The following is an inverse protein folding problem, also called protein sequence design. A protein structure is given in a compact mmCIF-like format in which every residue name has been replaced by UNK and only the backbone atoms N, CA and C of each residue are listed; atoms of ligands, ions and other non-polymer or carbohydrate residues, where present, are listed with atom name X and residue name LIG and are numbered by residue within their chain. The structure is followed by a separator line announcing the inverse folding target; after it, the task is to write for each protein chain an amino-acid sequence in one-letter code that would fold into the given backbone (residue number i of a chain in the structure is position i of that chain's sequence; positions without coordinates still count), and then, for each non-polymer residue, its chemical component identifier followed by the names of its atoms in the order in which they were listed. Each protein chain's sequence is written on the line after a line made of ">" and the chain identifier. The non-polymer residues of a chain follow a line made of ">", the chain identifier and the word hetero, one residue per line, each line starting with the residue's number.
data_IF_095691168132
#
_entry.id   IF_095691168132
#
_cell.length_a   1.000
_cell.length_b   1.000
_cell.length_c   1.000
_cell.angle_alpha   90.00
_cell.angle_beta   90.00
_cell.angle_gamma   90.00
#
_symmetry.space_group_name_H-M   'P 1'
#
loop_
_entity.id
_entity.type
_entity.pdbx_description
1 polymer ?
#
# COMPACT_ATOMS: atom_id res chain seq x y z
N UNK A 1 9.10 17.64 20.53
CA UNK A 1 9.36 17.96 20.00
C UNK A 1 9.01 17.05 18.08
N UNK A 2 8.91 16.01 18.22
CA UNK A 2 8.28 15.06 17.63
C UNK A 2 6.81 14.58 17.11
N UNK A 3 6.46 14.36 18.58
CA UNK A 3 5.10 14.29 18.31
C UNK A 3 4.10 15.24 18.20
N UNK A 4 4.50 16.84 18.34
CA UNK A 4 3.70 17.68 18.37
C UNK A 4 4.01 17.99 16.89
N UNK A 5 5.13 17.81 15.85
CA UNK A 5 5.32 18.01 14.62
C UNK A 5 4.87 16.98 13.62
N UNK A 6 4.38 15.68 14.35
CA UNK A 6 3.42 14.60 13.49
C UNK A 6 2.40 15.07 13.64
N UNK A 7 2.01 15.20 15.06
CA UNK A 7 0.71 15.52 15.01
C UNK A 7 -0.09 16.99 14.20
N UNK A 8 0.79 17.92 14.01
CA UNK A 8 0.96 19.33 13.14
C UNK A 8 1.07 18.43 11.53
N UNK A 9 1.45 17.87 11.06
CA UNK A 9 1.43 17.30 9.99
C UNK A 9 0.37 16.05 9.14
N UNK A 10 -0.22 15.54 10.46
CA UNK A 10 -1.33 14.98 10.35
C UNK A 10 -2.72 15.39 10.26
N UNK A 11 -2.46 17.08 11.12
CA UNK A 11 -3.92 18.17 11.09
C UNK A 11 -3.85 18.54 9.73
N UNK A 12 -2.75 18.53 9.34
CA UNK A 12 -2.59 19.18 7.99
C UNK A 12 -2.87 18.60 6.82
N UNK A 13 -2.76 17.20 6.93
CA UNK A 13 -3.58 16.11 5.53
C UNK A 13 -4.70 16.05 5.69
N UNK A 14 -5.43 16.28 6.47
CA UNK A 14 -6.47 16.38 6.71
C UNK A 14 -7.60 17.41 6.46
N UNK A 15 -6.72 18.70 6.40
CA UNK A 15 -7.81 20.35 5.52
C UNK A 15 -7.60 19.76 3.62
N UNK A 16 -9.01 19.88 3.55
CA UNK A 16 -10.11 20.17 2.43
C UNK A 16 -9.47 21.24 1.31
N UNK A 17 -9.39 22.62 2.22
CA UNK A 17 -9.11 23.40 1.84
C UNK A 17 -7.46 23.56 1.31
N UNK A 18 -6.48 23.39 2.35
CA UNK A 18 -4.83 22.88 1.80
C UNK A 18 -4.97 22.04 0.63
N UNK A 19 -5.80 20.59 0.67
CA UNK A 19 -5.54 19.67 -0.44
C UNK A 19 -6.19 20.51 -1.89
N UNK A 20 -7.13 21.58 -1.94
CA UNK A 20 -7.54 22.32 -2.79
C UNK A 20 -6.64 23.03 -3.74
N UNK A 21 -5.99 23.99 -2.83
CA UNK A 21 -4.27 24.90 -2.60
C UNK A 21 -3.63 24.34 -3.50
N UNK A 22 -3.41 23.03 -2.45
CA UNK A 22 -1.85 22.51 -2.95
C UNK A 22 -2.21 21.95 -4.26
N UNK A 23 -3.37 20.91 -4.78
CA UNK A 23 -3.69 20.97 -6.30
C UNK A 23 -3.37 22.03 -7.55
N UNK A 24 -3.62 22.93 -7.28
CA UNK A 24 -3.46 24.35 -7.93
C UNK A 24 -2.13 24.57 -8.21
N UNK A 25 -1.07 24.28 -7.21
CA UNK A 25 0.02 24.73 -7.13
C UNK A 25 1.35 23.45 -7.69
N UNK A 26 0.23 22.27 -8.08
CA UNK A 26 1.07 20.97 -8.55
C UNK A 26 2.25 20.61 -7.33
N UNK A 27 3.34 19.49 -8.20
CA UNK A 27 4.07 19.05 -7.68
C UNK A 27 5.48 19.43 -6.89
N UNK A 28 5.52 21.48 -7.03
CA UNK A 28 6.59 22.11 -6.90
C UNK A 28 6.93 22.19 -5.66
N UNK A 29 6.94 21.49 -4.71
CA UNK A 29 7.14 21.15 -3.22
C UNK A 29 7.92 20.03 -2.87
N UNK A 30 8.69 19.51 -3.95
CA UNK A 30 9.57 17.71 -3.85
C UNK A 30 8.36 17.08 -3.49
N UNK A 31 7.32 16.56 -3.99
CA UNK A 31 6.38 16.04 -4.38
C UNK A 31 6.67 14.62 -4.71
N UNK A 32 7.54 15.28 -6.10
CA UNK A 32 7.79 13.98 -6.73
C UNK A 32 8.52 13.27 -6.78
N UNK A 33 9.51 13.17 -5.31
CA UNK A 33 10.33 12.03 -5.01
C UNK A 33 9.14 10.96 -4.15
N UNK A 34 7.90 11.50 -4.08
CA UNK A 34 7.01 10.40 -3.32
C UNK A 34 5.86 9.90 -4.25
N UNK A 35 5.67 10.79 -4.99
CA UNK A 35 4.60 10.67 -6.25
C UNK A 35 5.01 10.60 -7.58
N UNK A 36 4.58 9.41 -8.53
CA UNK A 36 5.35 9.45 -9.56
C UNK A 36 4.50 10.25 -10.50
N UNK A 37 3.89 11.03 -10.38
CA UNK A 37 3.34 12.01 -11.18
C UNK A 37 1.54 12.35 -10.83
N UNK A 38 1.16 13.17 -11.57
CA UNK A 38 -0.86 13.28 -11.41
C UNK A 38 -1.08 12.83 -12.85
N UNK A 39 -0.57 12.28 -13.54
CA UNK A 39 -1.41 11.19 -14.95
C UNK A 39 -1.02 10.13 -14.60
N UNK A 40 -1.99 9.16 -15.60
CA UNK A 40 -0.85 7.70 -15.83
C UNK A 40 -0.24 7.52 -16.69
N UNK A 41 -0.30 9.03 -17.47
CA UNK A 41 1.37 8.64 -18.29
C UNK A 41 2.74 8.82 -17.51
N UNK A 42 2.63 9.67 -16.64
CA UNK A 42 3.43 9.90 -15.56
C UNK A 42 3.95 8.79 -14.46
N UNK A 43 2.68 7.97 -14.10
CA UNK A 43 2.96 6.72 -12.94
C UNK A 43 3.88 5.17 -14.26
N UNK A 44 3.38 5.70 -15.26
CA UNK A 44 3.57 4.35 -15.83
C UNK A 44 4.96 4.55 -16.67
N UNK A 45 5.85 5.79 -17.13
CA UNK A 45 7.10 5.99 -17.05
C UNK A 45 7.98 6.03 -15.80
N UNK A 46 7.33 6.06 -14.65
CA UNK A 46 7.95 5.63 -13.44
C UNK A 46 7.74 4.26 -13.39
N UNK A 47 6.96 3.36 -13.68
CA UNK A 47 6.92 2.01 -13.56
C UNK A 47 7.83 1.53 -14.51
N UNK A 48 7.84 1.91 -15.69
CA UNK A 48 9.03 1.29 -16.85
C UNK A 48 10.30 1.71 -16.41
N UNK A 49 10.80 3.05 -15.38
CA UNK A 49 12.20 2.95 -14.84
C UNK A 49 12.61 2.47 -13.93
N UNK A 50 11.56 1.87 -12.96
CA UNK A 50 11.89 1.09 -11.77
C UNK A 50 11.87 -0.60 -12.60
N UNK A 51 10.64 -0.67 -13.04
CA UNK A 51 10.88 -2.03 -14.07
C UNK A 51 12.06 -2.72 -14.78
N UNK A 52 12.94 -1.53 -15.17
CA UNK A 52 14.13 -1.41 -15.86
C UNK A 52 15.25 -1.60 -15.05
N UNK A 53 15.06 -1.52 -13.82
CA UNK A 53 16.37 -1.47 -12.20
C UNK A 53 16.01 -2.99 -11.73
N UNK A 54 15.07 -3.82 -12.31
CA UNK A 54 14.68 -4.97 -11.75
C UNK A 54 13.15 -4.91 -10.39
N UNK A 55 12.70 -3.81 -10.35
CA UNK A 55 11.89 -3.52 -9.34
C UNK A 55 10.17 -3.59 -10.36
N UNK A 56 10.13 -4.30 -8.92
CA UNK A 56 8.69 -4.89 -9.42
C UNK A 56 7.51 -3.44 -8.90
N UNK A 57 6.49 -2.89 -9.23
CA UNK A 57 5.30 -2.27 -8.46
C UNK A 57 4.26 -2.34 -8.41
N UNK A 58 3.99 -1.36 -7.67
CA UNK A 58 2.19 -1.08 -7.23
C UNK A 58 1.74 -0.12 -7.21
N UNK A 59 1.18 0.43 -8.62
CA UNK A 59 0.68 1.68 -8.03
C UNK A 59 -1.04 1.65 -7.23
N UNK A 60 -1.06 3.26 -6.97
CA UNK A 60 -2.62 3.69 -5.89
C UNK A 60 -2.77 4.85 -6.43
N UNK A 61 -3.93 5.03 -7.44
CA UNK A 61 -4.58 5.72 -7.31
C UNK A 61 -4.66 6.91 -6.40
N UNK A 62 -4.39 8.03 -5.94
CA UNK A 62 -4.76 8.74 -4.95
C UNK A 62 -5.78 9.64 -4.96
N UNK A 63 -6.83 9.12 -4.70
CA UNK A 63 -8.33 9.76 -4.24
C UNK A 63 -8.68 10.12 -2.95
N UNK A 64 -8.98 11.35 -2.45
CA UNK A 64 -9.12 11.55 -0.90
C UNK A 64 -10.65 11.80 -0.94
N UNK A 65 -11.61 11.63 0.04
CA UNK A 65 -13.09 12.25 -0.22
C UNK A 65 -14.06 11.83 -0.86
N UNK A 66 -13.97 10.95 -1.00
CA UNK A 66 -15.46 9.78 -1.95
C UNK A 66 -16.33 9.86 -1.10
N UNK A 67 -17.01 10.73 -1.29
CA UNK A 67 -18.63 11.44 -0.17
C UNK A 67 -19.70 10.47 -1.36
N UNK A 68 -19.83 10.61 -2.30
CA UNK A 68 -21.02 9.94 -3.17
C UNK A 68 -21.00 8.56 -4.24
N UNK A 69 -21.65 8.18 -4.84
CA UNK A 69 -21.54 6.95 -5.55
C UNK A 69 -21.13 7.33 -6.83
N UNK A 70 -21.15 8.88 -7.43
CA UNK A 70 -20.53 9.09 -8.70
C UNK A 70 -18.91 9.68 -8.61
N UNK A 71 -18.67 9.28 -7.05
CA UNK A 71 -16.90 9.44 -7.28
C UNK A 71 -16.40 8.54 -6.95
N UNK A 72 -17.03 7.37 -6.37
CA UNK A 72 -16.62 6.20 -6.12
C UNK A 72 -16.83 5.36 -7.75
N UNK A 73 -17.11 5.44 -8.23
CA UNK A 73 -17.47 5.02 -9.69
C UNK A 73 -16.68 5.78 -10.57
N UNK A 74 -16.00 6.79 -10.34
CA UNK A 74 -14.66 7.58 -11.30
C UNK A 74 -13.39 7.03 -10.63
N UNK A 75 -13.92 6.92 -9.15
CA UNK A 75 -12.12 6.31 -8.78
C UNK A 75 -11.97 4.59 -9.25
N UNK A 76 -12.86 3.97 -9.14
CA UNK A 76 -13.30 2.51 -10.35
C UNK A 76 -13.27 3.01 -11.67
N UNK A 77 -13.19 3.52 -12.25
CA UNK A 77 -12.95 3.85 -13.59
C UNK A 77 -11.49 4.23 -13.77
N UNK A 78 -11.21 5.23 -12.87
CA UNK A 78 -9.39 5.55 -12.92
C UNK A 78 -8.69 4.53 -12.68
N UNK A 79 -8.94 3.51 -11.71
CA UNK A 79 -8.17 1.97 -11.79
C UNK A 79 -8.60 0.85 -12.25
N UNK A 80 -9.47 1.11 -13.35
CA UNK A 80 -9.86 0.26 -14.56
C UNK A 80 -8.31 0.59 -15.51
N UNK A 81 -8.38 2.48 -16.15
CA UNK A 81 -7.72 2.90 -16.71
C UNK A 81 -6.52 2.45 -16.28
N UNK A 82 -5.85 2.77 -14.92
CA UNK A 82 -4.98 1.88 -14.39
C UNK A 82 -3.96 0.40 -14.94
N UNK A 83 -4.93 -0.23 -14.26
CA UNK A 83 -4.91 -1.32 -15.24
C UNK A 83 -5.03 -1.73 -16.58
N UNK A 84 -5.84 -1.18 -17.34
CA UNK A 84 -5.55 -1.36 -19.07
C UNK A 84 -4.22 -0.89 -19.10
N UNK A 85 -3.69 0.52 -18.83
CA UNK A 85 -2.56 1.00 -19.14
C UNK A 85 -1.09 -0.34 -18.91
N UNK A 86 -1.29 -0.34 -17.52
CA UNK A 86 -0.23 -1.88 -17.02
C UNK A 86 -0.61 -2.89 -18.19
N UNK A 87 -1.83 -3.65 -18.38
CA UNK A 87 -1.62 -4.65 -19.46
C UNK A 87 -0.99 -3.85 -21.10
N UNK A 88 -1.66 -3.21 -21.35
CA UNK A 88 -1.23 -2.75 -22.87
C UNK A 88 0.19 -1.93 -22.84
N UNK A 89 0.99 -1.76 -22.05
CA UNK A 89 2.37 -1.42 -21.88
C UNK A 89 3.34 -3.06 -21.03
N UNK A 90 2.36 -4.26 -21.13
CA UNK A 90 3.24 -5.49 -20.36
C UNK A 90 4.18 -4.68 -19.49
N UNK A 91 3.73 -3.93 -18.15
CA UNK A 91 4.20 -3.53 -17.16
C UNK A 91 4.40 -4.04 -16.04
N UNK A 92 5.42 -5.00 -15.23
CA UNK A 92 5.55 -5.80 -14.03
C UNK A 92 4.97 -4.64 -12.89
N UNK A 93 3.73 -4.46 -12.87
CA UNK A 93 3.23 -3.81 -11.69
C UNK A 93 1.78 -4.29 -11.31
N UNK A 94 0.88 -4.15 -10.30
CA UNK A 94 -0.20 -4.43 -9.71
C UNK A 94 -0.74 -3.15 -9.13
N UNK A 95 -2.54 -3.26 -8.93
CA UNK A 95 -2.43 -2.19 -8.30
C UNK A 95 -3.38 -2.15 -6.90
N UNK A 96 -2.62 -1.28 -5.97
CA UNK A 96 -3.18 -1.35 -4.91
C UNK A 96 -4.41 0.02 -4.60
N UNK A 97 -5.88 -0.23 -3.49
CA UNK A 97 -6.85 0.20 -3.63
C UNK A 97 -7.39 0.47 -2.39
N UNK A 98 -7.72 1.79 -1.83
CA UNK A 98 -8.39 1.37 -0.66
C UNK A 98 -10.40 1.40 -1.08
N UNK A 99 -10.44 0.51 -0.01
CA UNK A 99 -12.47 -0.03 -0.67
C UNK A 99 -13.54 1.35 -0.24
N UNK A 100 -12.75 2.18 1.18
CA UNK A 100 -13.62 3.32 1.44
C UNK A 100 -14.15 4.19 -0.42
N UNK A 101 -12.60 4.51 -1.20
CA UNK A 101 -12.64 4.62 -2.54
C UNK A 101 -13.57 4.52 -3.34
N UNK A 102 -14.13 3.38 -3.23
CA UNK A 102 -14.59 2.61 -3.57
C UNK A 102 -16.39 2.24 -3.36
N UNK A 103 -16.60 3.32 -2.46
CA UNK A 103 -18.22 3.29 -1.96
C UNK A 103 -18.11 2.60 -0.71
N UNK A 104 -16.53 1.69 0.08
CA UNK A 104 -17.16 0.79 1.40
C UNK A 104 -18.33 1.87 2.02
N UNK A 105 -18.42 2.95 2.72
CA UNK A 105 -18.76 3.58 3.55
C UNK A 105 -20.20 4.47 2.88
N UNK A 106 -20.28 4.08 1.44
CA UNK A 106 -21.34 4.33 0.68
C UNK A 106 -22.74 3.12 0.81
N UNK A 107 -22.55 2.24 0.58
CA UNK A 107 -23.21 1.19 0.17
C UNK A 107 -22.48 -0.26 -0.24
N UNK A 108 -22.68 -1.55 0.63
CA UNK A 108 -22.04 -2.59 0.06
C UNK A 108 -22.34 -2.96 -1.63
N UNK A 109 -23.49 -2.81 -1.71
CA UNK A 109 -23.74 -2.67 -3.62
C UNK A 109 -22.59 -1.85 -4.59
N UNK A 110 -22.83 -0.65 -3.72
CA UNK A 110 -21.89 -0.04 -4.68
C UNK A 110 -20.30 -0.38 -5.02
N UNK A 111 -19.79 -0.75 -3.56
CA UNK A 111 -18.23 -1.16 -3.38
C UNK A 111 -17.99 -2.20 -4.03
N UNK A 112 -18.83 -3.67 -4.23
CA UNK A 112 -19.04 -4.91 -4.63
C UNK A 112 -18.66 -4.58 -6.11
N UNK A 113 -20.19 -3.59 -6.66
CA UNK A 113 -19.73 -3.64 -8.05
C UNK A 113 -18.74 -3.32 -8.53
N UNK A 114 -18.25 -1.85 -7.86
CA UNK A 114 -17.04 -1.46 -8.34
C UNK A 114 -15.93 -2.05 -8.30
N UNK A 115 -15.90 -3.24 -7.18
CA UNK A 115 -14.71 -3.90 -7.06
C UNK A 115 -15.05 -5.14 -8.05
N UNK A 116 -15.73 -5.40 -8.39
CA UNK A 116 -16.02 -6.63 -9.48
C UNK A 116 -15.50 -6.03 -11.00
N UNK A 117 -15.85 -4.82 -11.01
CA UNK A 117 -15.58 -4.39 -12.66
C UNK A 117 -14.17 -4.21 -12.65
N UNK A 118 -13.03 -3.49 -11.52
CA UNK A 118 -12.04 -3.66 -11.82
C UNK A 118 -11.40 -4.88 -11.49
N UNK A 119 -11.47 -5.65 -10.71
CA UNK A 119 -10.81 -7.17 -10.97
C UNK A 119 -11.57 -7.81 -12.01
N UNK A 120 -12.17 -7.63 -12.77
CA UNK A 120 -12.73 -8.28 -14.11
C UNK A 120 -11.52 -7.56 -15.61
N UNK A 121 -11.74 -6.43 -15.16
CA UNK A 121 -10.70 -5.71 -15.96
C UNK A 121 -9.04 -6.25 -16.05
N UNK A 122 -9.00 -6.56 -14.11
CA UNK A 122 -7.49 -6.66 -13.79
C UNK A 122 -7.36 -8.14 -14.08
N UNK A 123 -8.11 -9.04 -14.67
CA UNK A 123 -7.98 -10.35 -14.87
C UNK A 123 -7.64 -10.63 -16.00
N UNK A 124 -8.52 -9.79 -17.30
CA UNK A 124 -8.08 -9.72 -18.43
C UNK A 124 -7.10 -8.76 -18.90
N UNK A 125 -6.45 -8.12 -18.18
CA UNK A 125 -5.32 -7.21 -18.50
C UNK A 125 -3.96 -8.21 -17.52
N UNK A 126 -4.08 -9.44 -17.12
CA UNK A 126 -3.31 -10.30 -15.93
C UNK A 126 -2.53 -9.30 -14.85
N UNK A 127 -3.32 -8.15 -14.08
CA UNK A 127 -2.77 -7.39 -13.14
C UNK A 127 -3.23 -7.85 -12.04
N UNK A 128 -2.59 -7.80 -10.52
CA UNK A 128 -2.97 -8.29 -9.48
C UNK A 128 -3.53 -7.36 -9.11
N UNK A 129 -4.57 -7.55 -7.83
CA UNK A 129 -5.27 -6.11 -7.25
C UNK A 129 -5.14 -6.18 -5.74
N UNK A 130 -4.23 -5.48 -5.09
CA UNK A 130 -4.35 -5.48 -3.55
C UNK A 130 -5.23 -4.67 -2.86
N UNK A 131 -6.15 -5.12 -1.85
CA UNK A 131 -6.97 -4.42 -0.92
C UNK A 131 -6.14 -4.06 -0.03
N UNK A 132 -5.82 -2.69 0.01
CA UNK A 132 -5.09 -1.53 1.03
C UNK A 132 -6.19 -1.63 2.49
N UNK A 133 -5.70 -2.06 3.47
CA UNK A 133 -5.96 -2.31 4.71
C UNK A 133 -6.04 -0.90 5.23
N UNK A 134 -7.65 -0.25 5.40
CA UNK A 134 -7.40 0.99 6.24
C UNK A 134 -7.63 1.45 7.91
N UNK A 135 -8.40 2.09 8.72
CA UNK A 135 -8.07 2.17 9.86
C UNK A 135 -9.06 0.91 10.87
N UNK A 136 -8.93 0.36 11.90
CA UNK A 136 -9.59 -0.58 12.41
C UNK A 136 -11.02 -0.21 12.76
N UNK A 137 -11.57 0.59 11.90
CA UNK A 137 -13.15 0.17 12.13
C UNK A 137 -13.42 -0.65 10.97
N UNK A 138 -13.10 -0.26 9.75
CA UNK A 138 -13.09 -0.67 8.62
C UNK A 138 -12.70 -2.58 8.26
N UNK A 139 -11.45 -2.43 9.30
CA UNK A 139 -10.82 -3.88 9.03
C UNK A 139 -12.18 -5.05 8.87
N UNK A 140 -12.93 -5.17 9.70
CA UNK A 140 -14.24 -6.59 9.38
C UNK A 140 -14.81 -5.98 8.62
N UNK A 141 -15.46 -5.67 7.65
CA UNK A 141 -16.00 -5.16 6.47
C UNK A 141 -15.01 -5.93 4.97
N UNK A 142 -13.78 -4.75 4.90
CA UNK A 142 -13.26 -5.13 4.29
C UNK A 142 -12.35 -6.85 4.13
N UNK A 143 -12.53 -7.38 5.10
CA UNK A 143 -11.81 -8.76 5.02
C UNK A 143 -13.49 -9.47 4.75
N UNK A 144 -14.37 -9.59 5.05
CA UNK A 144 -15.76 -9.98 4.54
C UNK A 144 -16.03 -9.88 3.07
N UNK A 145 -15.75 -8.83 2.37
CA UNK A 145 -15.76 -8.15 1.03
C UNK A 145 -14.42 -9.51 0.56
N UNK A 146 -13.47 -9.33 0.89
CA UNK A 146 -12.04 -9.79 0.42
C UNK A 146 -12.56 -11.55 0.30
N UNK A 147 -13.39 -11.61 1.33
CA UNK A 147 -13.33 -13.49 1.18
C UNK A 147 -14.71 -13.51 0.30
N UNK A 148 -15.35 -12.66 -0.01
CA UNK A 148 -16.11 -13.17 -0.94
C UNK A 148 -16.00 -13.01 -2.34
N UNK A 149 -14.95 -12.03 -2.63
CA UNK A 149 -14.15 -11.77 -3.99
C UNK A 149 -12.83 -12.70 -4.11
N UNK A 150 -12.29 -13.01 -3.45
CA UNK A 150 -11.18 -13.96 -3.46
C UNK A 150 -12.20 -15.43 -3.55
N UNK A 151 -13.38 -15.75 -3.64
CA UNK A 151 -13.84 -16.84 -3.96
C UNK A 151 -14.65 -16.73 -5.51
N UNK A 152 -14.70 -15.66 -5.88
CA UNK A 152 -14.53 -15.21 -7.27
C UNK A 152 -13.75 -14.96 -7.98
N UNK A 153 -12.43 -15.00 -7.64
CA UNK A 153 -11.55 -13.85 -7.83
C UNK A 153 -10.58 -14.75 -7.90
N UNK A 154 -9.10 -14.83 -8.51
CA UNK A 154 -7.98 -15.20 -8.34
C UNK A 154 -6.82 -14.27 -8.20
N UNK A 155 -7.00 -12.75 -8.92
CA UNK A 155 -6.14 -11.88 -8.87
C UNK A 155 -6.22 -11.29 -8.11
N UNK A 156 -6.63 -11.36 -6.82
CA UNK A 156 -6.96 -10.38 -5.33
C UNK A 156 -6.10 -10.60 -4.31
N UNK A 157 -5.60 -9.78 -3.42
CA UNK A 157 -4.80 -9.78 -2.58
C UNK A 157 -5.80 -9.01 -1.10
N UNK A 158 -5.26 -9.21 0.02
CA UNK A 158 -5.49 -7.63 0.94
C UNK A 158 -4.35 -7.49 1.82
N UNK A 159 -4.56 -6.70 2.84
CA UNK A 159 -3.36 -5.92 3.80
C UNK A 159 -3.67 -6.83 5.04
N UNK A 160 -2.66 -6.77 5.89
CA UNK A 160 -3.02 -7.42 7.48
C UNK A 160 -1.95 -6.54 8.09
N UNK A 161 -2.54 -5.58 9.07
CA UNK A 161 -1.78 -4.78 9.85
C UNK A 161 -1.20 -5.35 11.23
N UNK A 162 0.17 -5.54 11.49
CA UNK A 162 0.59 -6.15 13.08
C UNK A 162 0.66 -5.64 14.49
N UNK A 163 -0.01 -4.33 14.01
CA UNK A 163 -0.77 -3.29 15.61
C UNK A 163 -1.66 -3.77 16.22
N UNK A 164 -3.03 -4.54 15.13
CA UNK A 164 -3.90 -4.91 15.95
C UNK A 164 -4.28 -6.20 16.61
N UNK A 165 -4.74 -6.16 18.28
CA UNK A 165 -4.64 -7.70 18.46
C UNK A 165 -5.22 -8.69 17.63
N UNK A 166 -6.06 -8.29 16.74
CA UNK A 166 -7.34 -9.18 16.07
C UNK A 166 -6.50 -10.08 15.08
N UNK A 167 -5.26 -9.74 14.67
CA UNK A 167 -4.48 -10.12 13.70
C UNK A 167 -4.39 -11.29 13.34
N UNK A 168 -3.93 -12.04 14.51
CA UNK A 168 -3.35 -13.74 14.49
C UNK A 168 -4.61 -14.29 13.65
N UNK A 169 -5.86 -14.20 14.76
CA UNK A 169 -6.94 -14.86 14.30
C UNK A 169 -7.71 -14.23 12.98
N UNK A 170 -7.37 -13.08 12.31
CA UNK A 170 -7.69 -13.06 11.32
C UNK A 170 -7.05 -13.73 9.56
N UNK A 171 -5.81 -14.13 10.39
CA UNK A 171 -4.79 -14.82 8.76
C UNK A 171 -5.09 -15.87 9.33
N UNK A 172 -5.24 -16.25 10.90
CA UNK A 172 -6.20 -17.81 10.80
C UNK A 172 -7.07 -18.14 9.92
N UNK A 173 -8.67 -17.43 9.82
CA UNK A 173 -9.67 -17.12 9.89
C UNK A 173 -9.57 -17.32 7.64
N UNK A 174 -8.37 -16.49 7.74
CA UNK A 174 -8.39 -16.15 5.88
C UNK A 174 -7.58 -17.23 5.44
N UNK A 175 -7.15 -18.46 6.52
CA UNK A 175 -6.14 -19.02 5.55
C UNK A 175 -6.46 -20.23 4.53
N UNK A 176 -8.16 -20.56 4.95
CA UNK A 176 -9.12 -21.05 4.04
C UNK A 176 -9.18 -21.08 2.71
N UNK A 177 -8.88 -19.86 2.42
CA UNK A 177 -8.51 -19.11 1.01
C UNK A 177 -7.27 -19.04 -0.04
N UNK A 178 -6.62 -19.72 1.02
CA UNK A 178 -5.03 -19.77 0.20
C UNK A 178 -4.70 -17.94 -0.49
N UNK A 179 -4.80 -16.81 1.00
CA UNK A 179 -4.81 -15.21 0.60
C UNK A 179 -3.26 -14.70 0.51
N UNK A 180 -3.51 -14.36 -0.64
CA UNK A 180 -2.25 -13.25 -0.79
C UNK A 180 -2.12 -12.11 0.13
N UNK A 181 -1.41 -11.82 1.29
CA UNK A 181 -1.19 -10.82 2.06
C UNK A 181 -0.13 -9.93 2.22
N UNK A 182 -0.24 -8.82 2.42
CA UNK A 182 0.36 -7.90 2.05
C UNK A 182 0.55 -7.38 3.76
N UNK A 183 1.69 -7.91 4.60
CA UNK A 183 1.85 -7.78 5.97
C UNK A 183 2.60 -6.45 6.08
N UNK A 184 2.25 -5.42 7.11
CA UNK A 184 2.19 -4.12 7.48
C UNK A 184 2.23 -3.67 8.87
N UNK A 185 3.25 -3.16 9.47
CA UNK A 185 2.89 -2.67 10.81
C UNK A 185 1.75 -1.80 11.39
N UNK A 186 1.00 -1.16 9.96
CA UNK A 186 -0.29 -0.25 10.74
C UNK A 186 0.14 0.99 10.90
N UNK A 187 -0.76 2.13 9.98
CA UNK A 187 -0.26 3.61 9.51
C UNK A 187 -1.02 4.48 10.34
N UNK A 188 -2.33 3.65 10.82
CA UNK A 188 -3.29 4.81 11.18
C UNK A 188 -3.35 5.07 13.41
N UNK A 189 -3.77 5.92 13.62
CA UNK A 189 -3.56 5.90 14.84
C UNK A 189 -4.80 5.38 15.28
N UNK A 190 -4.82 4.06 16.61
CA UNK A 190 -5.73 3.31 16.85
C UNK A 190 -5.90 3.37 18.06
N UNK A 191 -7.09 3.26 19.41
CA UNK A 191 -6.74 3.26 20.50
C UNK A 191 -5.99 1.77 20.92
N UNK A 192 -5.59 2.43 22.32
CA UNK A 192 -4.74 0.93 23.10
C UNK A 192 -5.56 -0.14 23.26
N UNK A 193 -7.17 -0.02 23.26
CA UNK A 193 -8.24 -0.90 23.35
C UNK A 193 -8.21 -2.17 22.00
N UNK A 194 -7.83 -1.69 20.70
CA UNK A 194 -7.70 -2.03 20.06
C UNK A 194 -6.51 -2.66 19.27
N UNK A 195 -5.20 -1.77 19.31
CA UNK A 195 -3.74 -1.79 18.93
C UNK A 195 -2.50 -1.94 20.09
N UNK A 196 -1.88 -2.70 19.59
CA UNK A 196 -0.92 -2.84 20.75
C UNK A 196 0.21 -1.08 20.69
N UNK A 197 0.15 -0.59 22.01
CA UNK A 197 0.83 1.10 22.30
C UNK A 197 1.91 0.97 21.86
N UNK A 198 2.76 -0.10 22.30
CA UNK A 198 4.26 -0.65 22.52
C UNK A 198 4.71 -0.77 21.20
N UNK A 199 5.81 -0.20 20.62
CA UNK A 199 6.11 -0.36 19.54
C UNK A 199 6.97 -1.60 19.11
N UNK A 200 7.76 -2.04 20.59
CA UNK A 200 8.33 -3.15 20.63
C UNK A 200 7.42 -4.50 20.53
N UNK A 201 5.75 -4.31 21.07
CA UNK A 201 5.07 -5.23 20.64
C UNK A 201 4.80 -5.61 19.70
N UNK A 202 4.45 -4.64 19.03
CA UNK A 202 4.06 -4.37 17.40
C UNK A 202 5.07 -5.05 16.43
N UNK A 203 6.49 -4.94 16.39
CA UNK A 203 7.64 -5.33 16.21
C UNK A 203 7.77 -7.24 16.21
N UNK A 204 7.63 -7.40 17.75
CA UNK A 204 7.24 -8.59 17.84
C UNK A 204 6.12 -9.50 17.35
N UNK A 205 4.86 -8.76 17.04
CA UNK A 205 3.50 -9.67 16.18
C UNK A 205 4.23 -9.70 14.62
N UNK A 206 4.55 -8.33 14.68
CA UNK A 206 4.79 -8.34 13.14
C UNK A 206 5.75 -9.48 12.65
N UNK A 207 6.85 -10.20 13.10
CA UNK A 207 7.86 -11.06 13.30
C UNK A 207 6.90 -12.42 13.17
N UNK A 208 6.32 -12.78 14.32
CA UNK A 208 5.13 -13.40 14.32
C UNK A 208 3.61 -13.68 13.13
N UNK A 209 3.22 -13.19 13.00
CA UNK A 209 2.53 -13.00 11.89
C UNK A 209 2.78 -13.35 10.39
N UNK A 210 4.76 -12.87 10.24
CA UNK A 210 5.47 -13.11 9.04
C UNK A 210 5.06 -15.08 8.70
N UNK A 211 5.90 -14.77 10.13
CA UNK A 211 6.46 -16.64 10.37
C UNK A 211 4.75 -17.48 9.96
N UNK A 212 3.95 -16.70 10.73
CA UNK A 212 2.72 -17.67 10.82
C UNK A 212 2.35 -17.91 9.31
N UNK A 213 2.06 -16.74 8.71
CA UNK A 213 2.00 -16.86 6.76
C UNK A 213 2.65 -17.34 6.12
N UNK A 214 4.07 -17.25 6.21
CA UNK A 214 4.93 -18.20 5.25
C UNK A 214 4.63 -19.62 5.14
N UNK A 215 4.72 -19.31 7.29
CA UNK A 215 4.69 -21.60 7.27
C UNK A 215 3.37 -22.11 6.78
N UNK A 216 2.25 -21.43 6.49
CA UNK A 216 1.33 -21.55 6.03
C UNK A 216 1.15 -22.60 4.43
N UNK A 217 2.65 -21.34 4.09
CA UNK A 217 3.02 -21.87 2.57
C UNK A 217 2.19 -20.93 1.19
N UNK A 218 1.67 -19.58 2.17
CA UNK A 218 0.70 -18.70 1.48
C UNK A 218 1.89 -17.73 0.90
N UNK A 219 1.24 -16.99 -0.25
CA UNK A 219 2.28 -15.67 -1.18
C UNK A 219 2.07 -14.50 0.16
N UNK A 220 3.44 -14.06 0.61
CA UNK A 220 3.51 -13.07 1.40
C UNK A 220 4.24 -12.10 0.71
N UNK A 221 3.75 -10.48 1.07
CA UNK A 221 4.10 -9.31 0.92
C UNK A 221 4.33 -9.19 2.31
N UNK A 222 6.10 -8.72 2.53
CA UNK A 222 6.26 -7.93 3.51
C UNK A 222 7.00 -6.91 3.56
N UNK A 223 5.91 -5.96 3.66
CA UNK A 223 5.84 -4.77 3.18
C UNK A 223 6.60 -3.58 4.61
N UNK A 224 7.70 -3.52 4.46
CA UNK A 224 8.15 -2.92 5.68
C UNK A 224 9.83 -2.28 4.78
N UNK A 225 10.49 -1.12 5.32
CA UNK A 225 11.63 -0.20 5.62
C UNK A 225 12.73 -0.81 6.68
N UNK A 226 12.45 -1.30 7.47
CA UNK A 226 12.88 -1.75 8.42
C UNK A 226 13.92 -3.12 8.27
N UNK A 227 15.19 -2.70 8.81
CA UNK A 227 16.44 -3.65 8.39
C UNK A 227 16.00 -4.91 9.34
N UNK A 228 15.45 -5.11 10.24
CA UNK A 228 15.25 -6.18 11.40
C UNK A 228 14.28 -6.85 10.94
N UNK A 229 13.42 -6.58 10.26
CA UNK A 229 12.09 -6.94 9.95
C UNK A 229 12.68 -8.38 8.39
N UNK A 230 13.62 -7.17 7.58
CA UNK A 230 14.15 -7.96 6.75
C UNK A 230 14.52 -9.15 6.99
N UNK A 231 16.05 -8.64 7.95
CA UNK A 231 17.10 -9.65 8.00
C UNK A 231 16.03 -11.00 8.81
N UNK A 232 15.34 -10.77 9.99
CA UNK A 232 14.16 -11.83 10.11
C UNK A 232 14.09 -12.65 9.30
N UNK A 233 13.12 -11.94 8.15
CA UNK A 233 12.55 -13.29 7.29
C UNK A 233 13.36 -13.67 6.41
N UNK A 234 14.74 -12.94 5.65
CA UNK A 234 15.37 -13.95 4.87
C UNK A 234 15.94 -15.30 5.95
N UNK A 235 16.35 -15.00 7.43
CA UNK A 235 16.65 -15.90 8.33
C UNK A 235 15.80 -17.26 8.44
N UNK A 236 14.46 -16.84 8.44
CA UNK A 236 13.24 -17.31 8.60
C UNK A 236 13.18 -18.67 7.17
N UNK A 237 13.37 -17.35 6.44
CA UNK A 237 13.38 -18.57 4.98
C UNK A 237 14.16 -19.34 4.67
N UNK A 238 15.70 -19.15 5.10
CA UNK A 238 16.80 -20.27 5.32
C UNK A 238 16.25 -21.37 6.16
N UNK A 239 15.94 -20.86 7.18
CA UNK A 239 15.72 -21.68 8.08
C UNK A 239 14.41 -23.04 8.27
N UNK A 240 13.49 -22.76 7.07
CA UNK A 240 12.60 -23.26 6.75
C UNK A 240 12.12 -24.05 5.63
N UNK A 241 13.85 -23.30 4.76
CA UNK A 241 13.46 -23.88 3.37
C UNK A 241 12.32 -23.02 2.43
N UNK A 242 11.49 -22.09 2.97
CA UNK A 242 11.01 -21.43 2.25
C UNK A 242 11.26 -20.93 0.39
N UNK A 243 10.49 -20.83 -0.43
CA UNK A 243 11.36 -21.01 -1.34
C UNK A 243 11.27 -19.44 -2.03
N UNK A 244 11.93 -18.62 -2.81
CA UNK A 244 12.28 -17.12 -2.95
C UNK A 244 11.09 -16.64 -3.47
N UNK A 245 9.94 -17.18 -4.29
CA UNK A 245 8.90 -17.08 -5.17
C UNK A 245 7.99 -17.09 -4.19
N UNK A 246 7.36 -17.57 -3.23
CA UNK A 246 6.86 -17.37 -2.27
C UNK A 246 6.40 -16.05 -1.43
N UNK A 247 7.41 -15.11 -1.62
CA UNK A 247 7.34 -13.90 -0.77
C UNK A 247 8.41 -13.27 -1.20
N UNK A 248 7.51 -11.77 -1.06
CA UNK A 248 8.80 -10.62 -1.65
C UNK A 248 9.07 -9.51 -0.34
N UNK A 249 9.79 -8.39 -0.71
CA UNK A 249 9.85 -7.43 0.13
C UNK A 249 8.67 -6.29 -0.63
N UNK A 250 8.42 -5.52 0.87
CA UNK A 250 7.44 -4.17 -0.50
C UNK A 250 8.25 -3.05 0.36
N UNK A 251 8.17 -1.79 0.21
CA UNK A 251 8.93 -0.28 0.16
C UNK A 251 7.92 0.86 -0.38
N UNK A 252 7.59 1.70 0.44
CA UNK A 252 7.57 2.50 -0.06
C UNK A 252 8.18 3.53 -1.36
N UNK A 253 7.80 3.98 -2.35
CA UNK A 253 8.33 5.22 -3.56
C UNK A 253 9.52 5.87 -2.91
N UNK A 254 10.84 6.39 -3.68
CA UNK A 254 11.38 7.59 -2.43
C UNK A 254 11.85 6.65 -1.34
N UNK A 255 11.80 5.70 -1.07
CA UNK A 255 12.39 5.50 0.37
C UNK A 255 13.03 4.37 0.30
N UNK A 256 14.57 4.56 1.06
CA UNK A 256 15.89 3.43 0.80
C UNK A 256 16.21 2.85 -0.30
N UNK A 257 16.01 3.80 -1.37
CA UNK A 257 16.27 3.28 -2.89
C UNK A 257 17.29 2.43 -2.65
N UNK A 258 18.34 3.07 -2.53
CA UNK A 258 20.01 1.89 -2.30
C UNK A 258 19.45 0.51 -2.06
N UNK A 259 18.39 0.07 -0.63
CA UNK A 259 18.41 -0.96 -0.30
C UNK A 259 17.24 -1.61 -0.69
N UNK A 260 16.64 -1.30 -2.01
CA UNK A 260 15.43 -1.95 -2.66
C UNK A 260 15.78 -2.40 -3.62
N UNK A 261 17.36 -1.64 -4.45
CA UNK A 261 18.50 -2.36 -5.53
C UNK A 261 19.14 -3.19 -5.09
N UNK A 262 19.25 -3.42 -3.33
CA UNK A 262 19.94 -4.37 -3.15
C UNK A 262 19.61 -5.53 -3.01
N UNK A 263 18.71 -5.53 -2.26
CA UNK A 263 17.42 -6.53 -2.64
C UNK A 263 17.46 -7.34 -3.83
N UNK A 264 17.42 -6.71 -4.76
CA UNK A 264 16.95 -7.16 -6.30
C UNK A 264 18.37 -8.23 -6.62
N UNK A 265 19.30 -7.20 -6.08
CA UNK A 265 20.70 -7.82 -6.31
C UNK A 265 20.84 -9.46 -5.62
N UNK A 266 20.62 -9.04 -4.29
CA UNK A 266 20.41 -10.50 -3.50
C UNK A 266 19.41 -12.12 -4.23
N UNK A 267 18.57 -11.12 -4.96
CA UNK A 267 18.22 -12.23 -5.94
C UNK A 267 16.32 -12.44 -5.10
N UNK A 268 16.35 -11.42 -4.54
CA UNK A 268 15.11 -10.76 -3.64
C UNK A 268 14.17 -10.27 -4.96
N UNK A 269 12.29 -10.70 -4.82
CA UNK A 269 10.92 -9.72 -5.46
C UNK A 269 11.23 -8.26 -4.38
N UNK A 270 11.36 -7.45 -5.13
CA UNK A 270 11.50 -5.97 -4.57
C UNK A 270 9.82 -5.42 -5.08
N UNK A 271 8.97 -5.32 -4.90
CA UNK A 271 8.22 -4.19 -5.04
C UNK A 271 7.75 -3.12 -4.11
N UNK A 272 7.62 -2.11 -5.41
CA UNK A 272 7.59 -1.16 -5.41
C UNK A 272 6.43 0.29 -4.89
N UNK A 273 6.05 0.40 -3.49
CA UNK A 273 4.49 1.33 -3.54
C UNK A 273 4.45 2.86 -4.27
N UNK A 274 4.04 2.88 -5.42
CA UNK A 274 4.16 3.94 -6.41
C UNK A 274 2.64 4.74 -6.39
N UNK A 275 2.68 5.82 -5.57
CA UNK A 275 0.98 6.23 -5.88
C UNK A 275 1.50 7.33 -6.76
N UNK A 276 0.40 7.94 -7.62
CA UNK A 276 -0.24 8.93 -8.09
C UNK A 276 -1.33 9.84 -8.58
N UNK A 277 -1.61 11.04 -9.22
CA UNK A 277 -2.72 11.25 -8.85
C UNK A 277 -2.68 12.83 -8.60
N UNK A 278 -3.86 13.37 -8.43
CA UNK A 278 -4.03 14.85 -7.91
C UNK A 278 -4.07 15.09 -6.86
N UNK A 279 -4.23 14.17 -5.91
CA UNK A 279 -4.56 13.68 -4.52
C UNK A 279 -3.48 14.09 -3.95
N UNK A 280 -2.02 14.41 -4.01
CA UNK A 280 -0.94 13.88 -3.47
C UNK A 280 -0.61 14.65 -1.88
N UNK A 281 -1.80 16.14 -1.81
CA UNK A 281 -1.09 16.57 -0.69
C UNK A 281 -1.20 15.86 0.27
N UNK A 282 -1.75 15.29 0.94
CA UNK A 282 -2.83 14.39 2.08
C UNK A 282 -1.74 12.96 2.22
N UNK A 283 -1.47 12.89 1.11
CA UNK A 283 -0.59 11.31 1.21
C UNK A 283 1.19 11.92 1.66
N UNK A 284 1.39 13.20 0.91
CA UNK A 284 2.70 13.74 1.29
C UNK A 284 2.72 13.85 2.86
N UNK A 285 1.54 14.66 3.06
CA UNK A 285 1.78 15.01 4.47
C UNK A 285 2.11 13.74 5.22
N UNK A 286 1.54 12.72 5.10
CA UNK A 286 1.09 11.42 5.91
C UNK A 286 2.93 11.02 5.90
N UNK A 287 3.54 11.08 4.80
CA UNK A 287 4.93 10.79 4.49
C UNK A 287 5.98 11.73 5.61
N UNK A 288 5.73 12.83 5.25
CA UNK A 288 6.54 13.60 5.92
C UNK A 288 6.27 13.77 8.11
N UNK A 289 5.24 13.03 8.31
CA UNK A 289 5.00 12.86 9.83
C UNK A 289 5.79 11.58 10.60
N UNK A 290 5.75 10.50 8.87
CA UNK A 290 6.34 9.36 9.74
C UNK A 290 7.71 9.11 10.11
N UNK A 291 8.45 10.08 9.36
CA UNK A 291 9.92 10.17 9.82
C UNK A 291 10.45 11.38 9.98
N UNK A 292 11.04 12.03 11.23
CA UNK A 292 11.84 13.38 11.05
C UNK A 292 12.81 13.38 10.09
N UNK A 293 13.62 12.67 9.38
CA UNK A 293 14.42 12.34 8.68
C UNK A 293 14.03 12.68 7.20
N UNK A 294 12.58 12.47 6.65
CA UNK A 294 11.68 12.87 5.55
C UNK A 294 11.39 14.01 5.34
N UNK A 295 11.59 15.08 6.99
CA UNK A 295 11.27 16.39 6.43
C UNK A 295 12.66 17.05 6.27
N UNK A 296 13.71 16.40 6.89
CA UNK A 296 15.03 16.89 6.70
C UNK A 296 15.38 16.67 5.01
N UNK A 297 14.79 15.87 4.19
CA UNK A 297 15.44 15.80 3.00
C UNK A 297 14.69 16.99 2.14
N UNK A 298 13.02 17.14 2.72
CA UNK A 298 12.46 17.82 1.76
C UNK A 298 13.02 19.43 1.83
N UNK A 299 13.42 19.65 2.97
CA UNK A 299 13.86 20.82 3.07
C UNK A 299 15.78 21.60 1.76
N UNK A 300 16.61 20.00 2.33
CA UNK A 300 17.51 19.68 1.40
C UNK A 300 16.91 20.27 -0.07
N UNK A 301 15.84 19.94 -0.98
CA UNK A 301 15.42 19.84 -2.08
C UNK A 301 14.82 21.14 -2.24
N UNK A 302 14.29 21.27 -1.68
CA UNK A 302 13.82 23.42 -1.82
C UNK A 302 15.10 23.81 -2.03
N UNK A 303 15.94 23.50 -1.27
CA UNK A 303 17.81 24.51 -1.49
C UNK A 303 18.51 24.40 -2.56
N UNK A 304 18.59 23.18 -3.30
CA UNK A 304 18.80 22.83 -4.15
C UNK A 304 17.96 23.36 -5.95
N UNK A 305 18.22 24.27 -6.18
CA UNK A 305 17.45 25.20 -7.42
C UNK A 305 19.09 24.64 -8.51
#
# INVERSE_FOLDING_TARGET
>A
MEQLMRNSFLFLSKNKALTKLAKKYGLRFGAGRFVAGETIELATAAIQALNKQGLCVTIDYLGEFVDNEAEANEMANQSIEAIRAIGREGLDSQLSLKMTSMGLDISDEIVMNNMRRILEAAKENGVFVTIDMEDYTRCGKTIDIFKQLKSEYDNIGTVIQAYLYRTEKDIEDLNAYNPNLRLVKGAYKEPEEVAFPDKKDVDDNYKKIIKMHLLNGNYTAIASHDEAIIEYTKKLAEEHNIPRDQFEFQMLYGIRNERQLELVKEGYKMRVYVPYGNDWYGYFMRRLAERPANVAFVLKGMVKK
#
